data_IF_768869851478
#
_entry.id   IF_768869851478
#
_cell.length_a   1.000
_cell.length_b   1.000
_cell.length_c   1.000
_cell.angle_alpha   90.00
_cell.angle_beta   90.00
_cell.angle_gamma   90.00
#
_symmetry.space_group_name_H-M   'P 1'
#
loop_
_entity.id
_entity.type
_entity.pdbx_description
1 polymer ?
#
# COMPACT_ATOMS: atom_id res chain seq x y z
N UNK A 1 0.23 11.06 3.50
CA UNK A 1 -0.18 9.85 3.30
C UNK A 1 -1.28 9.65 2.06
N UNK A 2 -2.11 10.31 1.31
CA UNK A 2 -3.04 10.50 0.51
C UNK A 2 -2.77 9.81 -0.81
N UNK A 3 -1.54 10.29 -0.75
CA UNK A 3 -1.11 9.92 -2.44
C UNK A 3 -0.58 8.56 -2.28
N UNK A 4 -0.15 8.05 -0.82
CA UNK A 4 0.22 6.77 -1.00
C UNK A 4 -1.11 5.57 -1.15
N UNK A 5 -2.28 6.31 -0.31
CA UNK A 5 -3.24 5.61 -0.33
C UNK A 5 -4.03 5.53 -1.57
N UNK A 6 -4.01 6.82 -2.07
CA UNK A 6 -4.68 6.33 -3.56
C UNK A 6 -3.98 5.29 -4.14
N UNK A 7 -2.86 5.49 -4.27
CA UNK A 7 -1.67 4.06 -5.16
C UNK A 7 -2.38 2.88 -4.41
N UNK A 8 -2.58 2.88 -3.11
CA UNK A 8 -2.93 1.28 -2.49
C UNK A 8 -4.38 0.78 -3.40
N UNK A 9 -5.08 2.03 -3.27
CA UNK A 9 -6.32 2.06 -3.35
C UNK A 9 -6.94 1.45 -4.93
N UNK A 10 -5.69 2.15 -5.86
CA UNK A 10 -5.33 1.39 -7.38
C UNK A 10 -5.12 0.27 -7.55
N UNK A 11 -4.08 -0.44 -6.87
CA UNK A 11 -3.29 -0.78 -6.55
C UNK A 11 -4.86 -2.29 -6.26
N UNK A 12 -5.08 -2.49 -5.29
CA UNK A 12 -6.19 -2.78 -5.33
C UNK A 12 -7.59 -3.01 -5.92
N UNK A 13 -7.76 -2.59 -7.03
CA UNK A 13 -8.60 -1.84 -8.01
C UNK A 13 -8.15 -3.26 -9.68
N UNK A 14 -6.70 -3.22 -9.14
CA UNK A 14 -6.01 -4.09 -10.55
C UNK A 14 -6.29 -5.75 -10.33
N UNK A 15 -7.09 -6.50 -9.12
CA UNK A 15 -7.16 -7.26 -8.87
C UNK A 15 -6.14 -7.71 -8.17
N UNK A 16 -5.24 -6.99 -7.40
CA UNK A 16 -4.37 -7.63 -6.25
C UNK A 16 -4.62 -8.23 -5.10
N UNK A 17 -4.84 -9.56 -5.40
CA UNK A 17 -5.44 -10.64 -4.08
C UNK A 17 -5.02 -10.25 -2.80
N UNK A 18 -3.97 -10.52 -2.89
CA UNK A 18 -2.78 -9.98 -1.44
C UNK A 18 -2.36 -8.76 -0.99
N UNK A 19 -2.71 -7.87 -0.61
CA UNK A 19 -2.13 -6.43 -0.45
C UNK A 19 -1.18 -6.47 0.43
N UNK A 20 -0.59 -7.21 0.74
CA UNK A 20 0.25 -7.27 2.00
C UNK A 20 1.35 -7.54 0.75
N UNK A 21 1.28 -7.74 -0.51
CA UNK A 21 2.36 -7.53 -1.36
C UNK A 21 2.90 -6.20 -1.49
N UNK A 22 1.96 -5.63 -1.31
CA UNK A 22 1.75 -4.07 -1.59
C UNK A 22 3.26 -3.54 -1.20
N UNK A 23 4.12 -4.07 -0.18
CA UNK A 23 4.80 -3.02 0.43
C UNK A 23 6.17 -3.30 -0.69
N UNK A 24 6.31 -4.47 -1.36
CA UNK A 24 7.05 -3.74 -2.45
C UNK A 24 6.87 -3.10 -3.29
N UNK A 25 5.71 -3.18 -3.81
CA UNK A 25 5.63 -2.13 -4.71
C UNK A 25 5.97 -0.50 -4.07
N UNK A 26 5.41 -0.13 -2.81
CA UNK A 26 5.44 0.87 -2.25
C UNK A 26 7.10 1.32 -2.58
N UNK A 27 7.76 -0.11 -1.90
CA UNK A 27 9.28 0.55 -2.17
C UNK A 27 10.07 0.71 -3.23
N UNK A 28 9.29 0.05 -4.54
CA UNK A 28 10.00 0.18 -5.71
C UNK A 28 9.26 1.60 -6.47
N UNK A 29 7.85 1.91 -6.35
CA UNK A 29 7.57 2.96 -7.13
C UNK A 29 7.92 4.40 -6.20
N UNK A 30 8.07 4.30 -5.35
CA UNK A 30 8.31 5.54 -4.04
C UNK A 30 9.62 5.56 -3.28
N UNK A 31 10.39 4.52 -3.71
CA UNK A 31 11.71 4.31 -3.29
C UNK A 31 11.85 4.62 -1.42
N UNK A 32 10.62 3.71 -0.96
CA UNK A 32 10.85 3.83 0.55
C UNK A 32 11.50 2.45 1.15
N UNK A 33 11.71 2.75 2.24
CA UNK A 33 12.80 1.41 2.99
C UNK A 33 11.40 0.23 3.04
N UNK A 34 11.98 -0.90 3.67
CA UNK A 34 10.88 -2.09 4.17
C UNK A 34 9.74 -1.26 4.98
N UNK A 35 10.90 -0.79 5.93
CA UNK A 35 9.92 -0.66 7.38
C UNK A 35 8.87 0.83 7.13
N UNK A 36 9.32 1.59 6.46
CA UNK A 36 8.22 3.01 6.15
C UNK A 36 6.71 2.33 4.82
N UNK A 37 7.57 1.13 3.91
CA UNK A 37 6.22 1.10 3.32
C UNK A 37 5.45 0.21 4.39
N UNK A 38 5.71 -0.65 5.17
CA UNK A 38 4.92 -1.45 5.82
C UNK A 38 4.15 -0.37 6.69
N UNK A 39 4.75 0.56 7.23
CA UNK A 39 4.21 1.13 8.26
C UNK A 39 2.73 1.77 7.39
N UNK A 40 3.43 2.49 6.55
CA UNK A 40 2.24 3.19 5.18
C UNK A 40 1.26 1.97 4.92
N UNK A 41 1.50 0.77 4.65
CA UNK A 41 0.26 -0.03 4.44
C UNK A 41 -0.79 -0.34 5.55
N UNK A 42 -0.16 -0.49 6.74
CA UNK A 42 -1.18 -0.97 8.05
C UNK A 42 -1.76 0.11 8.29
N UNK A 43 -1.23 1.23 8.01
CA UNK A 43 -2.12 2.72 8.70
C UNK A 43 -3.52 2.74 7.39
N UNK A 44 -3.30 2.03 6.56
CA UNK A 44 -4.07 1.82 5.02
C UNK A 44 -5.17 1.31 5.47
N UNK A 45 -4.55 0.01 5.96
CA UNK A 45 -5.32 -1.24 6.39
C UNK A 45 -6.08 -1.08 7.42
N UNK A 46 -5.74 -0.61 8.78
CA UNK A 46 -6.73 -0.01 9.71
C UNK A 46 -7.50 1.21 9.46
N UNK A 47 -6.94 1.83 8.40
CA UNK A 47 -8.48 2.70 8.07
C UNK A 47 -9.58 2.40 6.96
N UNK A 48 -9.35 1.35 6.97
CA UNK A 48 -10.33 0.51 6.58
C UNK A 48 -10.43 0.04 4.49
N UNK A 49 -8.75 0.62 4.61
CA UNK A 49 -8.68 0.96 2.61
C UNK A 49 -9.04 0.04 2.34
N UNK A 50 -8.82 -1.80 2.91
CA UNK A 50 -8.89 -3.17 2.55
C UNK A 50 -10.38 -3.86 2.13
N UNK A 51 -11.40 -2.70 2.70
CA UNK A 51 -12.43 -3.12 2.76
C UNK A 51 -13.14 -3.84 0.99
#
# INVERSE_FOLDING_TARGET
>A
MEKYYKYLNALRETGLVNMFGATDYLENDFGLSHEKAKEILLKWIVEGGEK
#
